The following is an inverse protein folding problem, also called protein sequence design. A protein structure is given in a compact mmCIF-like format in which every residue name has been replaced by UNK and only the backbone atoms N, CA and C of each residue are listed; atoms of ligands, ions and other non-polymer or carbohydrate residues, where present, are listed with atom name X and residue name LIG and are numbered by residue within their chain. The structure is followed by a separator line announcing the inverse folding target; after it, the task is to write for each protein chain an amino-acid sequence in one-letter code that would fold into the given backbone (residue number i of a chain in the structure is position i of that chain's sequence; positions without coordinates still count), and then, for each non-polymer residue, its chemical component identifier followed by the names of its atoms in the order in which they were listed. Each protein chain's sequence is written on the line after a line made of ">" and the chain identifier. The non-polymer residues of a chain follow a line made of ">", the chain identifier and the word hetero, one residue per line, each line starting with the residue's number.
data_IF_788402761894
#
_entry.id   IF_788402761894
#
_cell.length_a   1.000
_cell.length_b   1.000
_cell.length_c   1.000
_cell.angle_alpha   90.00
_cell.angle_beta   90.00
_cell.angle_gamma   90.00
#
_symmetry.space_group_name_H-M   'P 1'
#
loop_
_entity.id
_entity.type
_entity.pdbx_description
1 polymer ?
#
# COMPACT_ATOMS: atom_id res chain seq x y z
N UNK A 1 2.77 -7.65 -4.04
CA UNK A 1 1.72 -7.64 -5.15
C UNK A 1 2.64 -7.05 -6.40
N UNK A 2 2.79 -7.87 -7.61
CA UNK A 2 2.77 -7.36 -9.02
C UNK A 2 2.36 -6.43 -9.15
N UNK A 3 0.83 -6.16 -9.24
CA UNK A 3 -0.10 -5.27 -9.50
C UNK A 3 -1.19 -5.09 -8.67
N UNK A 4 -2.30 -3.96 -8.93
CA UNK A 4 -3.34 -3.52 -8.04
C UNK A 4 -4.22 -4.59 -8.05
N UNK A 5 -4.48 -5.08 -8.96
CA UNK A 5 -5.85 -6.48 -8.71
C UNK A 5 -5.41 -7.17 -8.33
N UNK A 6 -4.08 -7.86 -8.18
CA UNK A 6 -3.69 -9.07 -7.19
C UNK A 6 -3.56 -7.93 -5.83
N UNK A 7 -3.70 -7.06 -5.39
CA UNK A 7 -3.90 -6.76 -4.54
C UNK A 7 -5.68 -6.59 -3.93
N UNK A 8 -6.58 -6.49 -4.96
CA UNK A 8 -7.82 -6.65 -4.90
C UNK A 8 -8.46 -8.22 -4.85
N UNK A 9 -7.53 -8.42 -5.45
CA UNK A 9 -7.71 -10.57 -5.61
C UNK A 9 -7.70 -10.57 -3.91
N UNK A 10 -6.82 -10.44 -3.29
CA UNK A 10 -6.31 -10.79 -1.77
C UNK A 10 -7.11 -10.05 -0.75
N UNK A 11 -7.68 -8.88 -0.83
CA UNK A 11 -8.84 -8.25 -0.32
C UNK A 11 -9.88 -9.26 -0.50
N UNK A 12 -10.41 -9.81 -1.45
CA UNK A 12 -11.63 -10.51 -1.57
C UNK A 12 -11.90 -11.89 -1.31
N UNK A 13 -10.35 -12.04 -1.13
CA UNK A 13 -9.88 -13.45 -0.19
C UNK A 13 -10.41 -13.63 0.93
N UNK A 14 -9.89 -11.99 1.68
CA UNK A 14 -9.57 -12.22 3.19
C UNK A 14 -11.29 -12.08 3.51
N UNK A 15 -11.91 -11.17 2.78
CA UNK A 15 -13.60 -10.75 2.61
C UNK A 15 -14.47 -12.26 2.91
N UNK A 16 -14.02 -12.96 2.06
CA UNK A 16 -14.61 -14.52 1.55
C UNK A 16 -14.62 -15.22 3.08
N UNK A 17 -13.34 -15.13 3.85
CA UNK A 17 -13.69 -15.75 4.58
C UNK A 17 -14.22 -14.91 6.35
N UNK A 18 -14.47 -13.54 5.95
CA UNK A 18 -15.26 -12.54 7.01
C UNK A 18 -13.71 -12.23 8.09
N UNK A 19 -12.58 -12.35 7.62
CA UNK A 19 -11.32 -11.73 8.48
C UNK A 19 -11.02 -10.44 8.17
N UNK A 20 -11.14 -9.79 9.47
CA UNK A 20 -10.70 -8.21 9.48
C UNK A 20 -9.11 -8.17 9.05
N UNK A 21 -9.11 -7.00 8.20
CA UNK A 21 -7.67 -6.63 7.78
C UNK A 21 -7.94 -4.79 8.19
N UNK A 22 -6.52 -3.95 8.22
CA UNK A 22 -6.74 -2.84 8.41
C UNK A 22 -5.40 -2.68 7.39
N UNK A 23 -6.22 -1.42 5.81
CA UNK A 23 -6.17 -0.59 4.75
C UNK A 23 -5.18 0.29 5.34
N UNK A 24 -3.66 0.41 4.75
CA UNK A 24 -2.99 1.54 5.47
C UNK A 24 -1.93 1.88 4.09
N UNK A 25 -1.94 3.21 4.01
CA UNK A 25 -0.99 3.42 3.05
C UNK A 25 -0.10 4.55 3.62
N UNK A 26 1.40 4.07 2.96
CA UNK A 26 3.18 4.38 3.20
C UNK A 26 3.27 5.59 2.17
N UNK A 27 2.19 5.86 1.42
CA UNK A 27 2.75 6.64 0.15
C UNK A 27 3.44 6.30 -0.93
N UNK A 28 4.34 5.54 -0.46
CA UNK A 28 4.96 5.04 -1.57
C UNK A 28 4.64 3.21 -1.95
N UNK A 29 3.30 2.65 -0.80
CA UNK A 29 2.93 1.54 -0.98
C UNK A 29 1.41 1.56 -0.54
N UNK A 30 0.44 0.69 -0.70
CA UNK A 30 -0.77 0.69 -0.95
C UNK A 30 -1.02 -1.27 0.02
N UNK A 31 -1.31 -0.84 1.46
CA UNK A 31 -0.98 -2.16 2.27
C UNK A 31 -2.27 -2.60 2.81
N UNK A 32 -2.65 -3.63 3.20
CA UNK A 32 -3.09 -4.49 3.90
C UNK A 32 -2.84 -5.40 5.57
N UNK A 33 -2.97 -5.08 6.52
CA UNK A 33 -2.40 -6.11 7.85
C UNK A 33 -3.34 -6.82 8.56
N UNK A 34 -2.83 -7.71 8.53
CA UNK A 34 -4.35 -8.92 8.97
C UNK A 34 -3.14 -10.25 9.68
N UNK A 35 -4.23 -10.83 10.58
CA UNK A 35 -3.25 -11.65 11.39
C UNK A 35 -3.68 -13.17 11.11
N UNK A 36 -2.22 -13.94 10.59
CA UNK A 36 -2.78 -15.18 10.04
C UNK A 36 -3.68 -16.28 11.23
N UNK A 37 -3.98 -17.27 11.56
CA UNK A 37 -5.00 -18.10 12.07
C UNK A 37 -3.81 -18.12 14.06
N UNK A 38 -2.01 -18.30 13.42
CA UNK A 38 -1.07 -18.51 14.40
C UNK A 38 -1.13 -16.98 15.12
N UNK A 39 -1.80 -16.08 14.68
CA UNK A 39 -1.71 -14.63 15.40
C UNK A 39 0.00 -14.06 14.89
N UNK A 40 0.52 -14.46 13.76
CA UNK A 40 1.37 -13.36 13.36
C UNK A 40 1.18 -12.57 12.38
N UNK A 41 1.45 -11.19 12.58
CA UNK A 41 0.98 -10.17 12.28
C UNK A 41 1.07 -10.12 10.23
N UNK A 42 0.83 -10.55 9.67
CA UNK A 42 1.21 -10.09 8.01
C UNK A 42 0.53 -9.13 7.40
N UNK A 43 1.67 -8.88 6.30
CA UNK A 43 1.52 -7.53 5.32
C UNK A 43 1.59 -7.66 4.23
N UNK A 44 -0.09 -7.25 3.41
CA UNK A 44 0.50 -7.58 1.96
C UNK A 44 0.48 -6.01 1.36
N UNK A 45 1.56 -5.81 0.43
CA UNK A 45 1.21 -4.42 -0.33
C UNK A 45 1.13 -4.34 -1.84
N UNK A 46 1.22 -3.07 -2.81
CA UNK A 46 1.36 -2.83 -3.77
C UNK A 46 1.84 -1.29 -3.90
N UNK A 47 3.32 -1.57 -4.30
CA UNK A 47 4.03 -0.15 -4.95
C UNK A 47 3.22 0.61 -4.97
N UNK A 48 3.20 1.94 -5.03
CA UNK A 48 2.68 2.82 -5.99
C UNK A 48 3.83 3.45 -6.67
N UNK A 49 3.61 4.07 -7.51
CA UNK A 49 4.60 5.07 -8.48
C UNK A 49 5.37 5.87 -7.97
N UNK A 50 5.01 6.53 -6.42
CA UNK A 50 5.72 7.76 -5.55
C UNK A 50 6.91 6.77 -4.75
N UNK A 51 7.77 7.69 -4.34
CA UNK A 51 8.47 7.34 -3.12
C UNK A 51 8.52 8.76 -1.92
N UNK A 52 8.37 8.43 -0.92
CA UNK A 52 7.91 8.85 0.54
C UNK A 52 9.06 8.76 1.34
N UNK A 53 9.41 9.41 2.13
CA UNK A 53 10.38 9.20 3.94
C UNK A 53 9.20 8.15 4.61
N UNK A 54 9.19 7.15 5.17
CA UNK A 54 8.75 6.73 6.13
C UNK A 54 9.26 7.35 7.86
N UNK A 55 8.61 7.16 8.65
CA UNK A 55 7.53 6.85 8.73
C UNK A 55 6.34 7.68 7.99
N UNK A 56 5.57 7.04 7.60
CA UNK A 56 4.00 7.12 6.98
C UNK A 56 2.58 6.01 7.41
N UNK A 57 1.59 6.25 7.52
CA UNK A 57 0.66 5.67 8.14
C UNK A 57 -0.60 6.66 7.68
N UNK A 58 -1.56 6.14 6.73
CA UNK A 58 -2.95 6.50 6.22
C UNK A 58 -3.60 5.51 5.73
N UNK A 59 -4.85 5.51 6.17
CA UNK A 59 -6.07 4.61 6.45
C UNK A 59 -6.36 5.19 4.80
N UNK A 60 -6.60 4.27 4.08
CA UNK A 60 -7.15 4.12 2.79
C UNK A 60 -8.26 3.30 2.05
N UNK A 61 -9.24 3.93 1.53
CA UNK A 61 -10.28 3.42 1.04
C UNK A 61 -9.89 2.29 0.44
N UNK A 62 -10.10 1.00 0.85
CA UNK A 62 -9.86 -0.64 -0.34
C UNK A 62 -11.21 -0.52 -1.27
N UNK A 63 -12.37 0.22 -1.16
CA UNK A 63 -13.08 0.00 -2.30
C UNK A 63 -12.85 1.04 -3.87
N UNK A 64 -11.74 1.72 -3.71
CA UNK A 64 -11.48 2.52 -4.99
C UNK A 64 -10.75 1.53 -5.85
N UNK A 65 -11.11 2.11 -7.10
CA UNK A 65 -10.44 1.40 -8.13
C UNK A 65 -9.03 2.24 -8.41
N UNK A 66 -7.68 1.15 -9.38
CA UNK A 66 -6.67 1.13 -9.41
C UNK A 66 -6.11 3.32 -9.60
N UNK A 67 -6.77 3.76 -10.20
CA UNK A 67 -6.48 5.21 -11.04
C UNK A 67 -7.32 5.53 -9.59
N UNK A 68 -8.26 5.67 -9.18
CA UNK A 68 -8.54 6.21 -8.24
C UNK A 68 -7.89 6.50 -6.60
N UNK A 69 -7.55 5.23 -6.49
CA UNK A 69 -6.84 4.93 -5.22
C UNK A 69 -5.46 5.79 -5.55
N UNK A 70 -4.67 5.48 -6.51
CA UNK A 70 -3.23 6.26 -7.19
C UNK A 70 -3.42 8.01 -7.00
N UNK A 71 -4.64 8.62 -7.70
CA UNK A 71 -4.77 9.71 -7.57
C UNK A 71 -5.31 10.18 -5.81
N UNK A 72 -5.96 9.37 -5.35
CA UNK A 72 -5.93 9.75 -3.75
C UNK A 72 -4.45 9.48 -2.83
N UNK A 73 -3.70 8.27 -3.26
CA UNK A 73 -2.56 8.58 -2.85
C UNK A 73 -1.67 9.78 -2.88
N UNK A 74 -1.34 10.17 -4.30
CA UNK A 74 -0.67 12.03 -5.10
C UNK A 74 -1.39 12.71 -3.75
N UNK A 75 -2.84 12.93 -3.97
CA UNK A 75 -3.36 14.12 -3.10
C UNK A 75 -2.97 14.08 -1.42
N UNK A 76 -2.85 12.77 -0.80
CA UNK A 76 -2.54 12.48 0.12
C UNK A 76 -0.97 13.24 0.68
N UNK A 77 -0.28 13.04 0.04
CA UNK A 77 1.09 12.56 0.17
C UNK A 77 2.03 13.72 -0.87
N UNK A 78 1.53 14.68 -1.77
CA UNK A 78 2.32 15.75 -2.31
C UNK A 78 2.96 16.54 -2.31
N UNK A 79 2.57 16.73 -0.74
CA UNK A 79 2.60 17.95 0.22
C UNK A 79 4.06 17.61 1.15
N UNK A 80 4.18 16.45 0.85
CA UNK A 80 5.20 16.03 1.78
C UNK A 80 6.78 16.28 1.05
N UNK A 81 8.18 16.33 1.59
CA UNK A 81 8.91 17.13 0.91
C UNK A 81 9.59 16.02 0.30
N UNK A 82 9.48 15.05 1.11
CA UNK A 82 10.43 13.84 0.17
C UNK A 82 9.49 13.03 -1.15
N UNK A 83 8.37 13.29 -1.50
CA UNK A 83 7.34 13.00 -2.48
C UNK A 83 8.61 13.12 -3.36
N UNK A 84 8.38 12.42 -4.32
CA UNK A 84 8.72 11.93 -5.53
C UNK A 84 8.16 11.10 -6.11
N UNK A 85 8.77 11.14 -7.88
CA UNK A 85 8.50 9.82 -8.26
C UNK A 85 9.79 8.82 -8.13
N UNK A 86 9.16 7.09 -8.19
CA UNK A 86 9.62 6.32 -7.78
C UNK A 86 11.27 6.05 -8.36
N UNK A 87 11.27 6.37 -9.55
CA UNK A 87 12.39 6.02 -10.61
C UNK A 87 13.28 7.21 -10.33
N UNK A 88 13.29 8.31 -9.94
CA UNK A 88 13.63 9.32 -9.71
C UNK A 88 14.30 9.18 -8.40
N UNK A 89 13.78 7.90 -7.79
CA UNK A 89 14.44 8.36 -5.79
C UNK A 89 16.18 7.91 -6.01
N UNK A 90 16.92 8.84 -5.31
CA UNK A 90 18.32 8.26 -5.23
C UNK A 90 18.65 7.55 -3.97
N UNK A 91 17.51 6.61 -3.87
CA UNK A 91 17.26 5.86 -2.86
C UNK A 91 17.92 4.69 -2.82
N UNK A 92 18.93 4.22 -2.25
CA UNK A 92 19.25 3.02 -2.40
C UNK A 92 18.30 1.65 -1.35
N UNK A 93 17.41 1.23 -2.44
CA UNK A 93 16.53 0.27 -1.44
C UNK A 93 17.03 -0.69 -1.07
N UNK A 94 17.09 -1.18 -0.11
CA UNK A 94 17.36 -2.47 0.54
C UNK A 94 16.55 -3.04 0.75
N UNK A 95 16.56 -3.99 0.00
CA UNK A 95 15.66 -5.27 -0.06
C UNK A 95 14.36 -5.23 -0.73
N UNK A 96 14.01 -4.86 -2.07
CA UNK A 96 12.98 -5.15 -3.52
C UNK A 96 13.53 -5.76 -4.05
N UNK A 97 13.57 -7.49 -3.92
CA UNK A 97 14.22 -8.64 -5.21
C UNK A 97 12.61 -9.41 -5.23
#
# INVERSE_FOLDING_TARGET
>A
MDSFDELKEAKLKLDSINHDYLPLCHGNALSFYFNDPENNGLEIFFDTPWDVDQPQAIAWDPELDEKSALKWVENAFKNEPSFVIREDSNKEFVNRK
#
